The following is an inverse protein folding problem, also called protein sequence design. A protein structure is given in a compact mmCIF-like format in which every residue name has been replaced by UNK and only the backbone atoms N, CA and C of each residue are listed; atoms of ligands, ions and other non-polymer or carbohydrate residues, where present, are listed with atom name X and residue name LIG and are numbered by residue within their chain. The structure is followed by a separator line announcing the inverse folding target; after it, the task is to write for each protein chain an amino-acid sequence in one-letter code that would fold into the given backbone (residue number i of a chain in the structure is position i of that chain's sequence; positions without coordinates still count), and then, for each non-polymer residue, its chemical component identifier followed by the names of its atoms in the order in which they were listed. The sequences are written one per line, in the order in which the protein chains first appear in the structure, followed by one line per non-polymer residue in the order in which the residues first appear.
data_IF_846714928775
#
_entry.id   IF_846714928775
#
_cell.length_a   1.000
_cell.length_b   1.000
_cell.length_c   1.000
_cell.angle_alpha   90.00
_cell.angle_beta   90.00
_cell.angle_gamma   90.00
#
_symmetry.space_group_name_H-M   'P 1'
#
loop_
_entity.id
_entity.type
_entity.pdbx_description
1 polymer ?
#
# COMPACT_ATOMS: atom_id res chain seq x y z
N UNK A 1 32.20 -31.81 11.00
CA UNK A 1 31.87 -31.83 9.82
C UNK A 1 30.07 -31.46 10.08
N UNK A 2 29.67 -30.76 11.13
CA UNK A 2 28.52 -30.42 11.54
C UNK A 2 28.63 -29.19 11.83
N UNK A 3 29.87 -28.10 11.21
CA UNK A 3 29.46 -26.83 11.72
C UNK A 3 28.92 -26.04 10.16
N UNK A 4 29.92 -27.27 9.26
CA UNK A 4 29.74 -26.51 7.86
C UNK A 4 28.12 -26.18 7.50
N UNK A 5 27.04 -27.48 7.98
CA UNK A 5 25.74 -27.14 7.35
C UNK A 5 25.03 -26.37 8.23
N UNK A 6 25.34 -25.50 9.31
CA UNK A 6 24.54 -24.63 10.11
C UNK A 6 24.86 -23.18 9.68
N UNK A 7 26.25 -22.95 8.70
CA UNK A 7 25.83 -21.87 8.58
C UNK A 7 25.32 -21.52 6.88
N UNK A 8 24.96 -22.83 6.26
CA UNK A 8 24.68 -22.07 5.07
C UNK A 8 23.07 -22.77 4.72
N UNK A 9 22.49 -23.13 5.82
CA UNK A 9 20.75 -22.98 6.19
C UNK A 9 20.12 -21.93 5.93
N UNK A 10 20.84 -20.47 6.84
CA UNK A 10 19.95 -18.82 6.47
C UNK A 10 20.41 -18.61 5.19
N UNK A 11 20.84 -18.87 4.23
CA UNK A 11 21.54 -18.94 2.97
C UNK A 11 20.53 -18.64 2.22
N UNK A 12 19.51 -20.88 2.41
CA UNK A 12 18.83 -20.27 1.58
C UNK A 12 17.54 -19.98 1.45
N UNK A 13 17.10 -19.31 2.89
CA UNK A 13 15.86 -18.70 2.87
C UNK A 13 16.18 -17.74 2.18
N UNK A 14 17.59 -16.67 2.31
CA UNK A 14 17.49 -15.62 1.83
C UNK A 14 17.46 -15.57 0.17
N UNK A 15 17.54 -16.60 -0.74
CA UNK A 15 17.73 -16.51 -2.17
C UNK A 15 17.21 -17.42 -2.66
N UNK A 16 15.68 -18.23 -2.30
CA UNK A 16 15.08 -18.60 -2.62
C UNK A 16 13.90 -17.34 -3.19
N UNK A 17 13.92 -16.94 -4.30
CA UNK A 17 12.90 -15.74 -4.60
C UNK A 17 11.74 -16.61 -4.54
N UNK A 18 11.08 -15.72 -3.40
CA UNK A 18 9.39 -15.33 -3.24
C UNK A 18 8.88 -15.19 -4.74
N UNK A 19 8.42 -16.50 -5.45
CA UNK A 19 7.54 -16.23 -6.93
C UNK A 19 6.50 -15.90 -6.28
N UNK A 20 6.04 -14.81 -6.18
CA UNK A 20 5.34 -13.60 -6.11
C UNK A 20 4.44 -13.72 -7.75
N UNK A 21 4.06 -14.90 -7.70
CA UNK A 21 3.16 -14.44 -9.18
C UNK A 21 1.97 -13.28 -8.57
N UNK A 22 2.46 -12.15 -9.47
CA UNK A 22 1.94 -10.87 -9.34
C UNK A 22 0.16 -11.16 -9.66
N UNK A 23 -0.34 -11.24 -8.85
CA UNK A 23 -1.54 -12.03 -9.14
C UNK A 23 -2.10 -10.60 -9.56
N UNK A 24 -2.01 -10.56 -11.11
CA UNK A 24 -3.15 -9.59 -11.69
C UNK A 24 -4.51 -9.93 -12.16
N UNK A 25 -5.38 -9.99 -10.87
CA UNK A 25 -6.51 -10.34 -10.81
C UNK A 25 -7.23 -8.97 -12.12
N UNK A 26 -7.93 -9.07 -12.84
CA UNK A 26 -8.49 -8.15 -13.68
C UNK A 26 -9.22 -7.11 -12.72
N UNK A 27 -8.65 -6.49 -11.89
CA UNK A 27 -9.31 -5.24 -10.87
C UNK A 27 -10.09 -4.26 -11.51
N UNK A 28 -11.38 -4.00 -12.03
CA UNK A 28 -11.76 -2.98 -13.37
C UNK A 28 -11.94 -1.44 -12.38
N UNK A 29 -10.50 -1.09 -12.29
CA UNK A 29 -10.31 0.41 -11.39
C UNK A 29 -10.87 1.24 -12.80
N UNK A 30 -10.78 2.49 -12.47
CA UNK A 30 -10.80 3.94 -13.27
C UNK A 30 -9.43 4.40 -12.80
N UNK A 31 -9.30 4.69 -13.97
CA UNK A 31 -7.72 5.40 -14.82
C UNK A 31 -7.11 6.61 -13.58
N UNK A 32 -8.12 6.88 -13.11
CA UNK A 32 -7.86 8.07 -11.32
C UNK A 32 -7.41 7.00 -10.66
N UNK A 33 -8.08 5.76 -10.15
CA UNK A 33 -7.12 5.06 -8.76
C UNK A 33 -6.49 4.19 -8.83
N UNK A 34 -6.37 3.81 -10.05
CA UNK A 34 -4.86 3.07 -10.92
C UNK A 34 -3.90 4.36 -10.51
N UNK A 35 -4.13 5.50 -10.98
CA UNK A 35 -2.90 6.72 -10.89
C UNK A 35 -2.72 6.91 -9.16
N UNK A 36 -3.51 6.75 -8.04
CA UNK A 36 -3.84 6.97 -6.92
C UNK A 36 -3.00 5.84 -6.41
N UNK A 37 -3.32 4.63 -6.43
CA UNK A 37 -2.62 3.45 -5.86
C UNK A 37 -1.48 3.25 -6.37
N UNK A 38 -0.72 3.45 -7.48
CA UNK A 38 0.62 3.47 -8.07
C UNK A 38 1.34 4.39 -7.18
N UNK A 39 0.78 5.98 -7.46
CA UNK A 39 1.76 7.17 -6.84
C UNK A 39 2.19 6.32 -5.70
N UNK A 40 1.19 6.03 -4.74
CA UNK A 40 1.12 5.72 -3.02
C UNK A 40 1.97 4.81 -2.93
N UNK A 41 1.83 3.71 -3.71
CA UNK A 41 2.96 2.07 -3.80
C UNK A 41 4.31 2.90 -4.32
N UNK A 42 4.48 3.06 -5.22
CA UNK A 42 5.88 4.30 -5.41
C UNK A 42 6.24 5.17 -4.35
N UNK A 43 5.74 6.04 -3.90
CA UNK A 43 6.28 6.87 -2.31
C UNK A 43 6.67 6.10 -1.71
N UNK A 44 5.79 5.00 -1.10
CA UNK A 44 5.64 4.13 0.18
C UNK A 44 7.44 3.37 -0.25
N UNK A 45 7.59 2.68 -1.55
CA UNK A 45 8.34 2.08 -1.72
C UNK A 45 9.78 2.91 -1.61
N UNK A 46 9.53 4.09 -2.11
CA UNK A 46 11.02 5.13 -2.40
C UNK A 46 11.57 5.08 -0.87
N UNK A 47 10.03 5.28 0.55
CA UNK A 47 10.62 5.72 1.31
C UNK A 47 10.92 4.64 2.28
N UNK A 48 10.65 3.44 2.50
CA UNK A 48 11.16 1.73 2.78
C UNK A 48 12.60 1.84 1.95
N UNK A 49 12.87 2.26 0.95
CA UNK A 49 14.27 1.76 0.44
C UNK A 49 14.82 2.43 1.10
N UNK A 50 15.20 3.80 1.68
CA UNK A 50 15.15 5.03 2.48
C UNK A 50 15.93 4.37 3.80
N UNK A 51 15.02 3.07 4.26
CA UNK A 51 15.35 2.62 5.61
C UNK A 51 14.05 3.18 7.09
N UNK A 52 12.91 3.84 6.18
CA UNK A 52 11.96 4.48 7.00
C UNK A 52 11.47 3.41 7.08
N UNK A 53 10.40 3.29 8.45
CA UNK A 53 9.65 2.15 9.07
C UNK A 53 8.42 2.59 8.69
N UNK A 54 7.68 0.84 8.26
CA UNK A 54 6.73 0.98 7.64
C UNK A 54 5.13 2.11 8.14
N UNK A 55 4.72 2.56 9.40
CA UNK A 55 4.53 3.25 9.67
C UNK A 55 4.90 5.23 9.28
N UNK A 56 5.68 5.40 9.16
CA UNK A 56 6.70 6.70 8.70
C UNK A 56 6.31 6.81 7.29
N UNK A 57 6.70 5.66 6.42
CA UNK A 57 6.52 5.36 5.27
C UNK A 57 4.98 6.04 4.18
N UNK A 58 4.02 5.21 5.43
CA UNK A 58 2.93 5.33 5.15
C UNK A 58 2.33 6.82 5.25
N UNK A 59 2.60 7.54 6.17
CA UNK A 59 2.26 8.38 6.40
C UNK A 59 2.91 9.66 5.73
N UNK A 60 4.33 9.63 5.01
CA UNK A 60 4.91 10.17 3.92
C UNK A 60 4.37 10.10 2.17
N UNK A 61 3.86 8.46 2.53
CA UNK A 61 3.24 8.41 1.18
C UNK A 61 1.86 9.06 0.98
N UNK A 62 1.05 8.87 2.14
CA UNK A 62 -0.44 9.77 2.35
C UNK A 62 -0.28 11.32 2.11
N UNK A 63 0.87 11.74 2.75
CA UNK A 63 1.03 13.04 2.66
C UNK A 63 1.52 13.47 1.13
N UNK A 64 2.26 12.75 0.04
CA UNK A 64 2.71 12.90 -1.11
C UNK A 64 1.88 12.79 -2.02
N UNK A 65 0.70 11.98 -1.74
CA UNK A 65 -0.08 11.56 -2.84
C UNK A 65 -1.70 12.12 -2.90
N UNK A 66 -2.48 11.80 -3.83
CA UNK A 66 -3.61 12.61 -3.86
C UNK A 66 -4.96 11.54 -2.56
N UNK A 67 -4.63 10.89 -2.37
CA UNK A 67 -5.26 10.01 -1.42
C UNK A 67 -5.56 10.84 0.09
N UNK A 68 -4.86 11.91 0.38
CA UNK A 68 -5.17 13.01 1.51
C UNK A 68 -6.56 13.68 1.03
N UNK A 69 -6.42 13.99 -0.52
CA UNK A 69 -7.00 15.76 -1.16
C UNK A 69 -8.83 14.50 -2.05
N UNK A 70 -8.53 13.27 -1.86
CA UNK A 70 -9.26 12.69 -2.64
C UNK A 70 -10.87 12.55 -2.11
N UNK A 71 -11.95 13.26 -2.52
CA UNK A 71 -13.24 12.59 -2.13
C UNK A 71 -13.79 11.09 -2.14
N UNK A 72 -13.40 10.34 -2.07
CA UNK A 72 -13.60 9.09 -2.34
C UNK A 72 -15.41 8.71 -2.43
N UNK A 73 -15.69 7.92 -3.48
CA UNK A 73 -17.04 6.80 -3.39
C UNK A 73 -17.26 6.58 -1.91
N UNK A 74 -18.59 6.83 -1.54
CA UNK A 74 -18.97 5.97 -0.05
C UNK A 74 -19.37 4.64 -0.94
N UNK A 75 -18.20 3.95 -0.58
CA UNK A 75 -18.56 2.58 -1.48
C UNK A 75 -17.23 1.68 -0.37
N UNK A 76 -17.86 0.56 0.34
CA UNK A 76 -16.43 -0.08 0.80
C UNK A 76 -15.75 -1.14 0.03
N UNK A 77 -16.73 -1.66 -1.06
CA UNK A 77 -16.00 -2.17 -2.15
C UNK A 77 -14.79 -1.30 -3.49
N UNK A 78 -15.18 -0.07 -3.46
CA UNK A 78 -13.99 0.77 -3.66
C UNK A 78 -12.53 0.87 -3.63
N UNK A 79 -12.92 0.90 -1.60
CA UNK A 79 -11.55 1.17 -1.02
C UNK A 79 -11.08 -0.43 -1.05
N UNK A 80 -11.59 -1.23 -0.82
CA UNK A 80 -10.79 -2.76 -0.93
C UNK A 80 -9.95 -3.05 -2.17
N UNK A 81 -10.73 -2.57 -3.13
CA UNK A 81 -10.35 -2.81 -4.15
C UNK A 81 -9.11 -1.76 -4.79
N UNK A 82 -9.07 -0.79 -4.16
CA UNK A 82 -7.88 0.32 -4.31
C UNK A 82 -6.83 -0.01 -3.33
N UNK A 83 -7.35 -1.07 -2.37
CA UNK A 83 -6.21 -1.34 -1.51
C UNK A 83 -5.54 -2.60 -2.26
N UNK A 84 -6.36 -3.61 -2.78
CA UNK A 84 -5.64 -5.09 -3.60
C UNK A 84 -4.75 -4.40 -4.46
N UNK A 85 -5.31 -3.24 -5.00
CA UNK A 85 -4.09 -3.09 -6.48
C UNK A 85 -2.79 -2.30 -5.42
N UNK A 86 -2.98 -1.22 -4.75
CA UNK A 86 -2.48 -0.76 -4.27
C UNK A 86 -0.74 -1.59 -3.69
N UNK A 87 -1.05 -2.83 -2.65
CA UNK A 87 -0.74 -3.77 -2.10
C UNK A 87 -0.11 -4.44 -3.14
N UNK A 88 -0.48 -5.01 -4.44
CA UNK A 88 0.16 -5.73 -5.44
C UNK A 88 1.42 -4.96 -6.16
N UNK A 89 1.28 -3.36 -6.08
CA UNK A 89 2.31 -2.59 -6.82
C UNK A 89 2.91 -2.73 -5.87
N UNK A 90 3.23 -2.74 -4.11
CA UNK A 90 3.95 -2.42 -3.50
C UNK A 90 4.67 -3.98 -3.49
N UNK A 91 4.10 -5.16 -3.44
CA UNK A 91 4.46 -6.31 -3.15
C UNK A 91 5.60 -6.62 -4.75
N UNK A 92 5.16 -5.85 -5.87
CA UNK A 92 6.09 -5.84 -7.45
C UNK A 92 7.00 -4.76 -6.91
N UNK A 93 7.11 -4.10 -6.25
CA UNK A 93 8.64 -2.84 -6.40
C UNK A 93 9.55 -2.87 -5.52
N UNK A 94 8.87 -3.14 -4.04
CA UNK A 94 9.58 -3.31 -3.07
C UNK A 94 9.31 -4.37 -1.70
N UNK A 95 8.37 -5.65 -2.14
CA UNK A 95 7.95 -6.25 -1.19
C UNK A 95 8.93 -7.46 -0.24
N UNK A 96 10.26 -7.24 -0.96
CA UNK A 96 11.42 -7.26 -0.04
C UNK A 96 11.84 -6.72 0.91
N UNK A 97 11.08 -5.67 0.96
CA UNK A 97 11.03 -4.46 2.19
C UNK A 97 10.49 -4.52 3.21
N UNK A 98 9.50 -5.16 2.81
CA UNK A 98 8.33 -5.05 3.40
C UNK A 98 7.19 -6.61 4.21
N UNK A 99 7.17 -6.37 5.73
CA UNK A 99 7.52 -8.02 6.09
C UNK A 99 5.33 -8.21 6.24
N UNK A 100 5.16 -9.20 6.80
CA UNK A 100 3.70 -9.22 6.96
C UNK A 100 2.52 -8.55 7.99
N UNK A 101 3.46 -8.29 9.11
CA UNK A 101 2.99 -7.07 9.84
C UNK A 101 2.89 -5.62 9.48
N UNK A 102 4.05 -5.34 8.09
CA UNK A 102 4.26 -4.12 8.04
C UNK A 102 2.83 -4.05 7.08
N UNK A 103 2.73 -5.00 6.53
CA UNK A 103 1.18 -5.13 5.39
C UNK A 103 -0.08 -4.73 5.93
N UNK A 104 -0.11 -5.53 7.43
CA UNK A 104 -1.02 -5.70 8.25
C UNK A 104 -1.16 -3.89 8.80
N UNK A 105 -0.41 -3.34 9.32
CA UNK A 105 -0.34 -2.26 9.41
C UNK A 105 -0.79 -1.07 8.71
N UNK A 106 -0.04 -1.49 7.25
CA UNK A 106 -0.23 -0.76 5.86
C UNK A 106 -1.93 -0.39 5.42
N UNK A 107 -2.63 -1.94 5.52
CA UNK A 107 -3.88 -2.35 4.96
C UNK A 107 -5.17 -1.28 6.31
N UNK A 108 -4.76 -1.10 7.21
CA UNK A 108 -5.83 -0.70 8.49
C UNK A 108 -5.37 1.08 8.07
N UNK A 109 -4.43 1.23 8.17
CA UNK A 109 -4.16 3.16 8.27
C UNK A 109 -4.57 2.86 6.31
N UNK A 110 -4.51 2.19 5.66
CA UNK A 110 -5.14 2.72 3.94
C UNK A 110 -6.19 3.16 4.18
N UNK A 111 -7.70 1.73 4.76
CA UNK A 111 -8.61 1.45 4.86
C UNK A 111 -9.16 2.90 6.07
N UNK A 112 -8.18 3.58 6.93
CA UNK A 112 -8.98 4.40 7.90
C UNK A 112 -8.72 5.52 7.16
N UNK A 113 -7.67 6.29 6.49
CA UNK A 113 -7.31 7.67 5.87
C UNK A 113 -8.52 6.97 4.68
N UNK A 114 -8.17 6.06 3.96
CA UNK A 114 -9.41 6.36 2.76
C UNK A 114 -11.17 6.36 3.14
N UNK A 115 -11.25 5.75 4.70
CA UNK A 115 -12.84 6.17 4.87
C UNK A 115 -12.84 7.55 5.47
N UNK A 116 -11.54 8.72 5.98
CA UNK A 116 -11.89 9.84 6.24
C UNK A 116 -12.06 10.56 4.87
N UNK A 117 -11.56 9.88 3.53
CA UNK A 117 -11.36 10.45 2.43
C UNK A 117 -12.72 10.55 1.60
N UNK A 118 -12.96 9.43 2.00
CA UNK A 118 -14.20 9.00 1.23
C UNK A 118 -15.88 9.79 2.23
N UNK A 119 -15.23 10.60 3.22
CA UNK A 119 -15.95 11.33 3.62
C UNK A 119 -16.15 12.71 3.21
N UNK A 120 -17.37 12.81 2.07
CA UNK A 120 -17.53 14.27 1.50
C UNK A 120 -17.61 14.99 2.16
N UNK A 121 -18.20 15.38 3.32
CA UNK A 121 -18.86 16.62 4.21
C UNK A 121 -17.97 17.29 4.57
N UNK A 122 -16.79 16.45 5.17
CA UNK A 122 -15.19 17.21 5.67
C UNK A 122 -14.92 17.90 4.87
N UNK A 123 -14.44 17.61 3.22
CA UNK A 123 -13.94 18.16 2.24
C UNK A 123 -14.78 19.02 0.90
N UNK A 124 -16.28 18.59 0.92
CA UNK A 124 -16.71 19.27 0.04
C UNK A 124 -17.53 20.71 1.28
N UNK A 125 -17.75 22.11 0.76
CA UNK A 125 -18.50 23.37 1.32
C UNK A 125 -19.80 22.67 1.61
N UNK A 126 -19.80 22.36 2.40
CA UNK A 126 -21.82 22.73 2.81
C UNK A 126 -21.95 23.73 2.08
N UNK A 127 -23.20 23.44 1.25
CA UNK A 127 -23.19 24.74 0.48
C UNK A 127 -24.94 24.97 1.48
N UNK A 128 -24.81 25.93 2.04
CA UNK A 128 -26.17 26.82 3.77
C UNK A 128 -26.84 26.72 2.18
N UNK A 129 -27.66 26.42 1.76
CA UNK A 129 -28.87 26.97 1.04
C UNK A 129 -29.78 27.76 1.68
N UNK A 130 -29.34 28.89 1.79
CA UNK A 130 -30.26 30.53 1.98
C UNK A 130 -31.30 30.06 2.66
#
# INVERSE_FOLDING_TARGET
MIILISLILPIIFFIAPINVKAFQNNLDLSTAQTSVGKRFAKVFCDAKREGLDSEFASEYALNNTYLKFVAFPDDDEYLDNLWEFTQNNILDNCGEYVDINDFNELEMFFKEEGLIASNRDLYLPTFENN
#
